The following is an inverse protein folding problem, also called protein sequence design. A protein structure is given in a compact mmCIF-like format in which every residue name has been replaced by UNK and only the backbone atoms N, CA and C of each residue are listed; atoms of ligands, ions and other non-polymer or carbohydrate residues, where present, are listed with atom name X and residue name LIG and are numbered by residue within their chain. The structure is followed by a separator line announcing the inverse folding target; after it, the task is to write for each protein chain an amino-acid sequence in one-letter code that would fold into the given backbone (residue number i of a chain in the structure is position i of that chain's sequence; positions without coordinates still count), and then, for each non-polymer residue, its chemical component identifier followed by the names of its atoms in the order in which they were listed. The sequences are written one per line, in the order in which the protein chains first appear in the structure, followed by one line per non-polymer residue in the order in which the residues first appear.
data_IF_805151199730
#
_entry.id   IF_805151199730
#
_cell.length_a   1.000
_cell.length_b   1.000
_cell.length_c   1.000
_cell.angle_alpha   90.00
_cell.angle_beta   90.00
_cell.angle_gamma   90.00
#
_symmetry.space_group_name_H-M   'P 1'
#
loop_
_entity.id
_entity.type
_entity.pdbx_description
1 polymer ?
#
# COMPACT_ATOMS: atom_id res chain seq x y z
N UNK A 1 -29.76 -4.75 71.49
CA UNK A 1 -30.33 -4.75 69.87
C UNK A 1 -29.59 -3.62 69.13
N UNK A 2 -29.31 -4.73 68.04
CA UNK A 2 -28.08 -3.93 67.04
C UNK A 2 -28.12 -2.95 66.10
N UNK A 3 -27.62 -2.08 65.89
CA UNK A 3 -27.85 -1.10 64.98
C UNK A 3 -26.73 -0.69 64.21
N UNK A 4 -26.59 -1.74 63.16
CA UNK A 4 -25.90 -1.53 61.78
C UNK A 4 -26.23 -0.92 60.75
N UNK A 5 -25.03 0.56 61.34
CA UNK A 5 -25.13 1.76 59.80
C UNK A 5 -24.57 0.79 58.94
N UNK A 6 -24.97 0.79 57.24
CA UNK A 6 -24.43 0.61 56.54
C UNK A 6 -24.12 1.41 55.42
N UNK A 7 -22.82 1.96 55.84
CA UNK A 7 -22.24 3.05 54.60
C UNK A 7 -22.32 2.37 53.25
N UNK A 8 -22.92 3.16 52.66
CA UNK A 8 -22.98 2.99 50.87
C UNK A 8 -21.78 3.70 49.92
N UNK A 9 -21.17 2.42 49.88
CA UNK A 9 -20.22 2.56 48.50
C UNK A 9 -20.87 3.00 47.05
N UNK A 10 -20.76 4.05 47.22
CA UNK A 10 -20.74 4.60 45.72
C UNK A 10 -19.89 4.54 45.21
N UNK A 11 -19.94 3.25 43.78
CA UNK A 11 -18.41 3.04 43.01
C UNK A 11 -19.13 4.09 41.69
N UNK A 12 -18.09 5.27 41.63
CA UNK A 12 -17.69 6.14 40.54
C UNK A 12 -17.53 5.20 39.56
N UNK A 13 -18.11 4.45 38.36
CA UNK A 13 -17.96 4.15 37.35
C UNK A 13 -17.32 5.33 36.65
N UNK A 14 -16.15 5.19 36.31
CA UNK A 14 -15.27 6.24 35.33
C UNK A 14 -16.05 6.02 34.04
N UNK A 15 -16.65 7.23 33.20
CA UNK A 15 -16.88 7.60 32.05
C UNK A 15 -16.21 6.22 30.81
N UNK A 16 -16.37 4.85 30.32
CA UNK A 16 -15.42 4.94 29.06
C UNK A 16 -15.75 6.04 28.27
N UNK A 17 -14.37 6.59 27.90
CA UNK A 17 -14.54 7.45 26.70
C UNK A 17 -14.59 7.24 25.46
N UNK A 18 -15.59 7.67 24.92
CA UNK A 18 -15.94 7.45 23.36
C UNK A 18 -14.31 7.45 22.99
N UNK A 19 -14.23 6.67 21.75
CA UNK A 19 -13.19 6.96 20.26
C UNK A 19 -13.77 8.18 20.17
N UNK A 20 -12.49 9.05 19.99
CA UNK A 20 -12.09 10.26 18.84
C UNK A 20 -13.02 9.98 17.71
N UNK A 21 -14.02 11.06 17.16
CA UNK A 21 -14.38 11.47 15.85
C UNK A 21 -13.16 11.46 15.20
N UNK A 22 -13.57 11.12 13.77
CA UNK A 22 -12.96 11.34 12.80
C UNK A 22 -12.46 12.97 12.42
N UNK A 23 -12.96 13.46 12.65
CA UNK A 23 -12.95 15.00 12.47
C UNK A 23 -11.31 15.52 13.95
N UNK A 24 -12.00 15.06 15.15
CA UNK A 24 -11.12 15.24 16.33
C UNK A 24 -9.81 14.72 15.29
N UNK A 25 -9.66 13.30 15.14
CA UNK A 25 -8.37 12.96 14.74
C UNK A 25 -7.89 13.65 14.10
N UNK A 26 -8.56 14.23 13.04
CA UNK A 26 -8.07 15.55 11.71
C UNK A 26 -7.56 16.40 12.33
N UNK A 27 -8.08 17.12 13.56
CA UNK A 27 -7.87 18.16 14.21
C UNK A 27 -6.24 18.02 14.91
N UNK A 28 -6.12 16.72 15.62
CA UNK A 28 -4.88 16.61 16.34
C UNK A 28 -4.04 16.38 15.02
N UNK A 29 -4.14 15.53 13.53
CA UNK A 29 -3.01 15.61 13.37
C UNK A 29 -2.62 16.81 12.69
N UNK A 30 -3.82 17.63 12.08
CA UNK A 30 -3.45 19.28 11.66
C UNK A 30 -2.88 20.28 12.73
N UNK A 31 -2.79 20.03 13.78
CA UNK A 31 -2.24 20.70 14.88
C UNK A 31 -0.63 19.86 15.44
N UNK A 32 -0.52 18.64 15.42
CA UNK A 32 1.06 17.89 15.55
C UNK A 32 1.47 17.91 14.74
N UNK A 33 1.34 17.77 13.13
CA UNK A 33 2.54 17.21 12.31
C UNK A 33 2.57 18.83 11.12
N UNK A 34 3.69 18.57 11.24
CA UNK A 34 4.26 19.92 10.29
C UNK A 34 4.70 19.91 9.20
N UNK A 35 5.22 20.45 8.02
CA UNK A 35 5.46 20.25 7.13
C UNK A 35 7.38 20.05 6.87
N UNK A 36 7.62 19.16 6.09
CA UNK A 36 9.37 18.99 5.95
C UNK A 36 9.51 18.52 4.74
N UNK A 37 11.10 18.86 4.46
CA UNK A 37 10.90 18.73 2.99
C UNK A 37 10.05 18.57 2.07
N UNK A 38 10.01 17.58 1.06
CA UNK A 38 8.91 17.16 0.67
C UNK A 38 7.94 16.51 1.36
N UNK A 39 7.72 16.75 2.19
CA UNK A 39 6.74 15.98 3.19
C UNK A 39 5.89 17.50 3.37
N UNK A 40 4.83 17.23 2.54
CA UNK A 40 3.76 18.43 2.67
C UNK A 40 2.41 18.21 3.51
N UNK A 41 1.61 18.84 3.98
CA UNK A 41 0.60 18.85 5.01
C UNK A 41 -1.06 18.38 3.86
N UNK A 42 -0.69 18.24 2.97
CA UNK A 42 -2.08 17.39 1.54
C UNK A 42 -1.60 16.10 1.88
N UNK A 43 -0.47 15.47 2.47
CA UNK A 43 -0.21 14.02 2.56
C UNK A 43 -1.06 13.36 3.62
N UNK A 44 -1.29 14.49 4.51
CA UNK A 44 -2.64 14.12 5.76
C UNK A 44 -3.97 13.64 5.12
N UNK A 45 -4.38 14.39 4.26
CA UNK A 45 -5.48 14.62 3.78
C UNK A 45 -6.13 13.20 3.05
N UNK A 46 -6.99 12.16 3.71
CA UNK A 46 -7.33 11.01 3.20
C UNK A 46 -8.10 10.95 1.45
N UNK A 47 -8.12 10.71 0.53
CA UNK A 47 -9.28 10.34 -0.51
C UNK A 47 -10.25 9.45 -0.48
N UNK A 48 -10.91 9.53 -0.95
CA UNK A 48 -12.42 8.89 -0.79
C UNK A 48 -12.06 7.01 -0.51
N UNK A 49 -11.13 6.18 -1.28
CA UNK A 49 -10.75 5.25 -0.82
C UNK A 49 -10.15 4.98 0.53
N UNK A 50 -8.66 5.79 0.45
CA UNK A 50 -8.45 5.76 1.96
C UNK A 50 -9.03 6.20 3.22
N UNK A 51 -10.32 6.84 3.32
CA UNK A 51 -11.49 7.27 4.34
C UNK A 51 -12.15 5.92 4.24
N UNK A 52 -12.85 5.50 3.40
CA UNK A 52 -13.35 4.00 3.10
C UNK A 52 -12.60 2.68 3.77
N UNK A 53 -11.41 2.75 3.62
CA UNK A 53 -10.54 1.32 4.40
C UNK A 53 -10.29 1.95 5.68
N UNK A 54 -9.99 3.42 6.09
CA UNK A 54 -10.09 3.88 6.95
C UNK A 54 -11.37 3.40 8.38
N UNK A 55 -12.46 3.77 7.72
CA UNK A 55 -13.58 3.69 8.74
C UNK A 55 -14.08 2.45 9.00
N UNK A 56 -13.82 1.21 7.31
CA UNK A 56 -14.35 0.12 7.76
C UNK A 56 -12.59 -0.51 8.51
N UNK A 57 -12.11 -0.10 9.14
CA UNK A 57 -11.20 -0.56 9.66
C UNK A 57 -10.41 -2.05 8.19
N UNK A 58 -10.32 -1.22 7.17
CA UNK A 58 -9.86 -2.55 5.77
C UNK A 58 -10.45 -3.72 5.98
N UNK A 59 -11.64 -3.73 6.19
CA UNK A 59 -12.94 -4.88 6.01
C UNK A 59 -14.13 -4.12 5.57
N UNK A 60 -14.26 -3.93 4.22
CA UNK A 60 -15.12 -3.19 3.93
C UNK A 60 -16.64 -3.89 3.14
N UNK A 61 -17.89 -3.42 3.41
CA UNK A 61 -18.87 -4.59 3.14
C UNK A 61 -18.16 -4.58 1.55
N UNK A 62 -19.12 -5.87 0.96
CA UNK A 62 -18.85 -6.55 -0.13
C UNK A 62 -19.17 -5.58 -1.49
N UNK A 63 -20.35 -4.96 -1.41
CA UNK A 63 -20.90 -3.77 -1.89
C UNK A 63 -20.04 -2.62 -2.45
N UNK A 64 -19.39 -2.13 -1.14
CA UNK A 64 -18.45 -1.23 -0.71
C UNK A 64 -16.78 -1.55 -1.84
N UNK A 65 -16.70 -2.56 -1.43
CA UNK A 65 -15.61 -3.15 -2.07
C UNK A 65 -15.59 -3.31 -3.57
N UNK A 66 -16.57 -3.75 -4.16
CA UNK A 66 -16.59 -3.76 -5.71
C UNK A 66 -17.07 -2.29 -6.21
N UNK A 67 -17.59 -1.70 -5.20
CA UNK A 67 -17.93 -0.33 -5.77
C UNK A 67 -15.89 0.69 -6.36
N UNK A 68 -15.71 0.26 -5.17
CA UNK A 68 -14.21 0.83 -4.53
C UNK A 68 -13.12 0.58 -5.86
N UNK A 69 -13.16 -0.90 -6.54
CA UNK A 69 -12.44 -1.99 -6.88
C UNK A 69 -12.85 -1.10 -7.84
N UNK A 70 -14.10 -0.81 -9.09
CA UNK A 70 -14.21 -0.72 -10.03
C UNK A 70 -13.98 1.01 -10.20
N UNK A 71 -14.00 1.95 -8.83
CA UNK A 71 -13.41 3.34 -9.50
C UNK A 71 -11.98 3.28 -9.53
N UNK A 72 -11.38 2.50 -8.81
CA UNK A 72 -9.98 2.46 -8.87
C UNK A 72 -9.46 1.76 -10.13
N UNK A 73 -9.83 0.63 -10.78
CA UNK A 73 -9.38 -0.34 -12.13
C UNK A 73 -9.50 1.39 -12.96
N UNK A 74 -10.31 2.15 -12.77
CA UNK A 74 -10.78 3.06 -14.11
C UNK A 74 -9.28 4.59 -14.24
N UNK A 75 -8.48 4.18 -12.58
CA UNK A 75 -7.13 5.21 -12.30
C UNK A 75 -6.29 4.81 -12.86
N UNK A 76 -6.37 3.66 -13.29
CA UNK A 76 -4.80 2.88 -13.70
C UNK A 76 -4.46 3.44 -15.40
N UNK A 77 -3.18 3.91 -15.56
CA UNK A 77 -2.85 3.99 -16.77
C UNK A 77 -2.20 3.64 -17.56
N UNK A 78 -2.06 2.62 -18.64
CA UNK A 78 -1.56 2.02 -19.12
C UNK A 78 -0.91 2.50 -20.53
N UNK A 79 0.64 2.71 -20.04
CA UNK A 79 1.75 3.32 -21.20
C UNK A 79 1.31 2.69 -22.57
N UNK A 80 1.47 2.71 -24.04
CA UNK A 80 1.42 2.53 -25.24
C UNK A 80 2.48 1.41 -25.54
N UNK A 81 2.29 0.26 -26.39
CA UNK A 81 3.72 -0.47 -26.74
C UNK A 81 3.86 -1.37 -25.19
N UNK A 82 4.78 -2.29 -25.50
CA UNK A 82 5.50 -3.23 -24.51
C UNK A 82 5.05 -2.29 -23.10
N UNK A 83 4.36 -3.64 -22.03
CA UNK A 83 4.54 -3.44 -21.10
C UNK A 83 5.90 -3.92 -19.75
N UNK A 84 6.62 -4.97 -20.65
CA UNK A 84 7.97 -5.30 -20.31
C UNK A 84 8.83 -4.10 -20.31
N UNK A 85 9.64 -4.10 -19.34
CA UNK A 85 10.99 -3.42 -19.22
C UNK A 85 12.38 -4.06 -19.06
N UNK A 86 12.90 -3.54 -18.42
CA UNK A 86 14.13 -4.09 -18.15
C UNK A 86 14.27 -5.08 -16.47
N UNK A 87 14.29 -6.26 -16.38
CA UNK A 87 14.52 -6.89 -15.29
C UNK A 87 15.39 -6.43 -14.07
N UNK A 88 16.65 -6.37 -14.88
CA UNK A 88 18.22 -5.80 -14.06
C UNK A 88 17.91 -4.57 -13.41
N UNK A 89 16.97 -3.87 -13.71
CA UNK A 89 16.51 -2.29 -13.39
C UNK A 89 15.63 -2.62 -12.16
N UNK A 90 14.24 -3.92 -12.66
CA UNK A 90 13.78 -3.63 -11.81
C UNK A 90 13.81 -4.73 -10.60
N UNK A 91 15.04 -5.39 -10.77
CA UNK A 91 15.81 -5.82 -9.27
C UNK A 91 16.02 -4.53 -8.42
N UNK A 92 16.87 -3.75 -8.90
CA UNK A 92 17.28 -2.24 -8.30
C UNK A 92 16.18 -1.86 -7.35
N UNK A 93 14.86 -1.54 -8.44
CA UNK A 93 13.95 -1.34 -7.82
C UNK A 93 13.15 -1.57 -6.69
N UNK A 94 13.08 -2.95 -6.39
CA UNK A 94 12.31 -4.15 -5.65
C UNK A 94 13.21 -4.15 -4.56
N UNK A 95 14.59 -4.07 -4.30
CA UNK A 95 15.49 -3.58 -3.43
C UNK A 95 15.37 -2.56 -2.81
N UNK A 96 15.00 -1.36 -3.71
CA UNK A 96 15.43 0.33 -3.30
C UNK A 96 14.22 0.65 -2.15
N UNK A 97 14.32 0.80 -0.83
CA UNK A 97 13.56 1.49 -0.06
C UNK A 97 13.78 3.03 0.30
N UNK A 98 14.11 3.80 -0.67
CA UNK A 98 14.24 4.96 -0.59
C UNK A 98 12.77 5.60 -1.61
N UNK A 99 12.90 6.72 -0.94
CA UNK A 99 11.91 7.86 -2.00
C UNK A 99 11.10 8.63 -1.08
N UNK A 100 10.24 9.54 -0.96
CA UNK A 100 9.16 9.98 -1.03
C UNK A 100 8.76 10.63 0.64
N UNK A 101 10.17 10.39 1.28
CA UNK A 101 10.11 10.73 2.74
C UNK A 101 10.53 11.93 3.20
N UNK A 102 10.30 12.60 4.19
CA UNK A 102 10.77 13.90 4.82
C UNK A 102 12.28 14.28 4.29
N UNK A 103 13.28 13.28 4.37
CA UNK A 103 14.54 13.72 3.67
C UNK A 103 15.15 13.37 2.82
N UNK A 104 14.24 12.94 1.67
CA UNK A 104 14.57 12.68 0.08
C UNK A 104 14.58 13.67 0.13
N UNK A 105 15.11 14.56 -1.32
CA UNK A 105 15.25 15.58 -1.79
C UNK A 105 13.94 15.45 -3.16
N UNK A 106 13.51 16.75 -3.26
CA UNK A 106 12.14 16.45 -4.46
C UNK A 106 13.04 15.59 -5.80
N UNK A 107 12.13 15.00 -6.21
CA UNK A 107 12.34 14.44 -7.62
C UNK A 107 14.07 13.00 -7.58
N UNK A 108 14.28 12.97 -6.28
CA UNK A 108 14.80 11.68 -5.80
C UNK A 108 14.42 10.82 -6.25
N UNK A 109 15.14 9.60 -6.94
CA UNK A 109 14.31 8.41 -7.44
C UNK A 109 13.45 7.36 -6.13
N UNK A 110 12.69 6.85 -6.51
CA UNK A 110 11.70 6.39 -5.35
C UNK A 110 12.18 5.11 -5.82
N UNK A 111 12.29 3.84 -4.92
CA UNK A 111 12.02 2.41 -4.80
C UNK A 111 11.09 2.22 -5.02
N UNK A 112 10.33 0.91 -5.31
CA UNK A 112 9.35 -0.16 -5.14
C UNK A 112 9.38 -1.21 -3.84
N UNK A 113 10.44 -1.10 -2.91
CA UNK A 113 10.75 -1.84 -1.71
C UNK A 113 9.63 -2.98 -1.65
N UNK A 114 9.56 -4.12 -2.75
CA UNK A 114 8.81 -5.14 -3.21
C UNK A 114 9.72 -6.59 -1.77
N UNK A 115 10.98 -6.51 -1.89
CA UNK A 115 11.40 -7.20 -0.95
C UNK A 115 11.29 -6.82 0.79
N UNK A 116 10.58 -5.57 0.98
CA UNK A 116 10.01 -5.45 2.78
C UNK A 116 8.57 -6.36 2.44
N UNK A 117 7.99 -6.79 1.88
CA UNK A 117 6.43 -7.61 1.59
C UNK A 117 6.68 -8.45 1.06
N UNK A 118 7.37 -9.10 0.36
CA UNK A 118 7.37 -10.19 -0.92
C UNK A 118 9.08 -11.02 -0.93
N UNK A 119 8.69 -12.39 -1.28
CA UNK A 119 9.51 -13.26 -1.24
C UNK A 119 9.85 -13.05 -2.71
N UNK A 120 11.06 -12.51 -3.86
CA UNK A 120 11.10 -12.66 -5.16
C UNK A 120 11.90 -13.71 -5.62
N UNK A 121 13.21 -12.98 -5.54
CA UNK A 121 14.23 -14.11 -5.86
C UNK A 121 14.53 -15.24 -4.88
N UNK A 122 15.13 -16.29 -5.58
CA UNK A 122 15.23 -17.10 -4.40
C UNK A 122 16.80 -17.32 -3.93
N UNK A 123 17.48 -16.38 -3.97
CA UNK A 123 18.88 -15.68 -4.02
C UNK A 123 19.12 -14.67 -2.57
N UNK A 124 17.96 -13.87 -2.88
CA UNK A 124 17.48 -13.00 -1.83
C UNK A 124 17.02 -13.67 -0.97
N UNK A 125 17.89 -13.33 0.79
CA UNK A 125 17.57 -13.84 1.84
C UNK A 125 16.94 -12.80 2.52
N UNK A 126 16.61 -11.92 2.43
CA UNK A 126 16.36 -10.32 3.16
C UNK A 126 14.77 -10.57 2.23
N UNK A 127 13.87 -10.87 2.51
CA UNK A 127 12.62 -10.70 2.36
C UNK A 127 11.44 -10.86 3.73
N UNK A 128 10.44 -10.02 3.20
CA UNK A 128 9.44 -9.68 4.07
C UNK A 128 7.78 -10.79 3.88
N UNK A 129 7.18 -11.51 4.74
CA UNK A 129 5.71 -11.96 4.46
C UNK A 129 4.67 -11.45 4.55
N UNK A 130 4.47 -10.08 4.66
CA UNK A 130 3.51 -9.36 4.70
C UNK A 130 2.50 -9.80 3.36
N UNK A 131 2.64 -9.82 2.31
CA UNK A 131 2.49 -10.00 1.03
C UNK A 131 2.65 -11.55 0.25
N UNK A 132 1.89 -12.70 -0.17
CA UNK A 132 2.55 -13.66 -1.01
C UNK A 132 3.61 -14.18 -1.31
N UNK A 133 4.72 -15.17 -1.28
CA UNK A 133 5.61 -15.26 -2.55
C UNK A 133 5.26 -14.55 -3.89
N UNK A 134 6.38 -14.47 -4.27
CA UNK A 134 6.06 -14.32 -5.92
C UNK A 134 7.29 -14.71 -6.31
N UNK A 135 8.15 -15.58 -5.95
CA UNK A 135 9.24 -16.77 -6.89
C UNK A 135 8.00 -17.30 -7.63
N UNK A 136 8.93 -17.37 -9.13
CA UNK A 136 8.59 -18.05 -9.58
C UNK A 136 7.29 -17.86 -11.06
N UNK A 137 6.86 -16.69 -10.46
CA UNK A 137 6.02 -15.56 -10.93
C UNK A 137 5.21 -16.21 -12.75
N UNK A 138 6.37 -15.52 -13.34
CA UNK A 138 6.68 -15.52 -14.75
C UNK A 138 6.73 -17.30 -14.79
N UNK A 139 7.28 -18.14 -14.79
CA UNK A 139 7.34 -19.35 -14.60
C UNK A 139 5.96 -19.94 -14.49
N UNK A 140 5.41 -20.06 -13.69
CA UNK A 140 3.74 -20.27 -12.75
C UNK A 140 2.34 -20.18 -14.05
N UNK A 141 3.15 -18.85 -14.23
CA UNK A 141 1.55 -18.27 -14.58
C UNK A 141 1.69 -17.51 -16.34
N UNK A 142 3.10 -17.70 -17.14
CA UNK A 142 3.33 -17.46 -18.33
C UNK A 142 3.75 -15.54 -18.25
N UNK A 143 4.38 -15.35 -19.49
CA UNK A 143 4.24 -13.50 -19.61
C UNK A 143 3.48 -12.75 -20.62
N UNK A 144 2.47 -13.91 -20.79
CA UNK A 144 1.56 -13.13 -21.99
C UNK A 144 1.09 -11.85 -21.86
N UNK A 145 0.34 -11.09 -22.82
CA UNK A 145 -0.06 -9.90 -22.84
C UNK A 145 -1.23 -9.93 -21.33
N UNK A 146 -1.90 -10.58 -21.12
CA UNK A 146 -3.33 -10.39 -20.21
C UNK A 146 -2.25 -10.47 -18.75
N UNK A 147 -1.64 -11.01 -18.73
CA UNK A 147 -0.78 -11.43 -17.43
C UNK A 147 0.51 -10.26 -17.25
N UNK A 148 1.18 -9.44 -18.24
CA UNK A 148 1.96 -8.41 -18.13
C UNK A 148 0.45 -6.78 -17.94
N UNK A 149 -0.22 -6.90 -18.56
CA UNK A 149 -1.18 -6.15 -18.03
C UNK A 149 -2.28 -6.42 -16.61
N UNK A 150 -1.97 -7.58 -16.49
CA UNK A 150 -2.40 -7.72 -14.36
C UNK A 150 -1.27 -7.45 -13.53
N UNK A 151 -0.34 -7.63 -13.87
CA UNK A 151 0.97 -7.62 -13.19
C UNK A 151 1.44 -5.92 -13.18
N UNK A 152 1.15 -5.20 -14.70
CA UNK A 152 1.32 -3.78 -14.64
C UNK A 152 0.62 -3.43 -13.60
N UNK A 153 -1.12 -3.27 -13.80
CA UNK A 153 -2.13 -3.12 -13.10
C UNK A 153 -1.59 -2.77 -11.46
N UNK A 154 -1.70 -4.26 -11.22
CA UNK A 154 -1.40 -4.64 -9.61
C UNK A 154 -0.31 -3.63 -9.21
N UNK A 155 0.45 -3.67 -9.48
CA UNK A 155 1.47 -2.83 -9.14
C UNK A 155 1.42 -1.60 -9.23
N UNK A 156 0.51 -0.53 -10.44
CA UNK A 156 0.39 0.88 -10.58
C UNK A 156 -1.18 1.08 -9.33
N UNK A 157 -1.65 -0.12 -9.25
CA UNK A 157 -2.83 0.40 -8.23
C UNK A 157 -3.63 -0.82 -7.41
N UNK A 158 -3.12 -1.40 -6.61
CA UNK A 158 -3.30 -2.74 -6.16
C UNK A 158 -4.69 -3.11 -5.70
N UNK A 159 -5.15 -2.05 -5.00
CA UNK A 159 -6.68 -1.10 -4.60
C UNK A 159 -7.61 -1.80 -5.58
N UNK A 160 -7.32 -1.55 -6.97
CA UNK A 160 -7.90 -2.27 -8.03
C UNK A 160 -8.51 -3.04 -7.90
N UNK A 161 -7.50 -4.07 -7.43
CA UNK A 161 -7.97 -6.16 -7.90
C UNK A 161 -8.78 -6.41 -6.19
N UNK A 162 -8.28 -5.92 -5.28
CA UNK A 162 -8.85 -6.11 -3.56
C UNK A 162 -9.09 -4.69 -2.75
N UNK A 163 -9.92 -4.14 -3.04
CA UNK A 163 -10.11 -3.48 -2.10
C UNK A 163 -9.52 -2.90 -0.49
N UNK A 164 -9.06 -2.11 -0.02
CA UNK A 164 -8.17 -1.88 1.00
C UNK A 164 -6.93 -3.25 1.32
N UNK A 165 -6.54 -3.60 0.29
CA UNK A 165 -5.22 -4.22 0.23
C UNK A 165 -3.91 -3.46 0.26
N UNK A 166 -2.95 -4.15 1.23
CA UNK A 166 -1.74 -3.31 2.23
C UNK A 166 -0.87 -3.03 1.13
N UNK A 167 -0.75 -3.46 -0.22
CA UNK A 167 -0.01 -3.21 -1.11
C UNK A 167 -0.45 -1.46 -1.73
N UNK A 168 0.78 -0.85 -1.33
CA UNK A 168 0.80 0.78 -1.99
C UNK A 168 0.15 1.09 -3.50
N UNK A 169 -0.36 2.13 -3.69
CA UNK A 169 -1.16 2.07 -5.45
C UNK A 169 0.25 3.11 -5.72
N UNK A 170 1.31 2.43 -6.40
CA UNK A 170 2.59 3.08 -6.32
C UNK A 170 2.57 3.70 -7.78
N UNK A 171 1.63 3.22 -9.01
CA UNK A 171 1.97 4.15 -9.36
C UNK A 171 0.80 5.78 -9.40
N UNK A 172 -0.35 5.12 -8.82
CA UNK A 172 -1.01 6.20 -8.44
C UNK A 172 -0.83 7.33 -7.50
N UNK A 173 0.06 7.18 -6.85
CA UNK A 173 0.95 7.92 -5.97
C UNK A 173 1.92 8.60 -6.67
N UNK A 174 2.07 8.43 -7.73
CA UNK A 174 3.12 8.95 -8.43
C UNK A 174 5.10 8.67 -7.50
N UNK A 175 4.69 7.36 -6.81
CA UNK A 175 5.97 6.58 -6.21
C UNK A 175 6.28 6.09 -7.17
N UNK A 176 6.61 5.63 -8.35
CA UNK A 176 6.63 4.80 -9.71
C UNK A 176 6.31 6.00 -10.83
N UNK A 177 7.32 5.60 -11.60
CA UNK A 177 7.23 5.94 -13.46
C UNK A 177 6.83 4.98 -14.06
N UNK A 178 5.83 5.57 -14.86
CA UNK A 178 5.13 3.83 -15.87
C UNK A 178 6.16 2.95 -16.67
N UNK A 179 7.68 3.92 -16.64
CA UNK A 179 8.66 3.09 -17.00
C UNK A 179 9.33 2.13 -15.80
N UNK A 180 9.38 2.48 -14.55
CA UNK A 180 9.72 1.72 -13.11
C UNK A 180 8.92 1.06 -13.59
N UNK A 181 7.49 0.87 -12.90
CA UNK A 181 6.72 -0.26 -13.27
C UNK A 181 6.76 -1.34 -14.18
N UNK A 182 7.04 -0.75 -15.78
CA UNK A 182 7.68 -1.75 -17.35
C UNK A 182 8.78 -2.78 -16.23
N UNK A 183 9.51 -1.87 -15.58
CA UNK A 183 10.76 -2.63 -15.21
C UNK A 183 10.71 -3.85 -14.11
N UNK A 184 9.86 -3.55 -13.14
CA UNK A 184 9.29 -4.31 -12.16
C UNK A 184 8.25 -5.21 -13.03
N UNK A 185 7.40 -5.11 -13.99
CA UNK A 185 6.88 -6.37 -14.40
C UNK A 185 7.91 -7.47 -15.28
N UNK A 186 8.97 -6.52 -15.49
CA UNK A 186 10.19 -7.65 -16.61
C UNK A 186 10.61 -8.36 -15.29
N UNK A 187 10.98 -7.67 -14.24
CA UNK A 187 11.25 -8.57 -13.21
C UNK A 187 10.80 -9.95 -12.22
N UNK A 188 9.33 -9.86 -12.74
CA UNK A 188 8.32 -10.64 -12.35
C UNK A 188 8.29 -11.82 -13.29
N UNK A 189 8.57 -10.97 -14.53
CA UNK A 189 7.75 -12.09 -15.99
C UNK A 189 8.93 -12.39 -16.69
N UNK A 190 10.26 -11.89 -16.85
CA UNK A 190 11.34 -11.97 -17.63
C UNK A 190 11.64 -13.72 -17.43
N UNK A 191 11.86 -14.39 -18.39
CA UNK A 191 12.90 -15.72 -18.47
C UNK A 191 13.60 -15.51 -17.78
N UNK A 192 14.86 -14.66 -18.28
CA UNK A 192 16.14 -14.25 -17.36
C UNK A 192 16.03 -13.76 -16.07
N UNK A 193 14.91 -13.44 -15.42
CA UNK A 193 14.83 -12.65 -14.21
C UNK A 193 15.39 -13.63 -13.31
N UNK A 194 15.82 -13.24 -11.99
CA UNK A 194 16.76 -14.46 -11.10
C UNK A 194 14.93 -14.74 -10.40
N UNK A 195 14.08 -13.88 -10.35
CA UNK A 195 12.68 -14.35 -9.80
C UNK A 195 12.02 -16.19 -10.78
N UNK A 196 12.69 -16.19 -11.84
CA UNK A 196 12.23 -17.12 -12.40
C UNK A 196 12.83 -18.64 -12.94
N UNK A 197 14.24 -18.21 -12.11
CA UNK A 197 15.18 -19.16 -12.27
C UNK A 197 14.79 -20.51 -10.97
#
# INVERSE_FOLDING_TARGET
MRTLLAAALVCAAAPALADPTDKQVEEVLKRDLHPRGQATMDRIEQDELQRACTDAHDNPSPALAKRLEAEQMRTIRYPEGSLIGDWKRGEALAQSGRGLTWSDKPGAPSGGSCYNCHELSPSELSYGTIGPSLRRFGKTRGNGPEVQKYVYGKIYNAKAYSACSQMPRLGTSGTLTPEQIKDLVALLLDPGSPVNQ
#
